data_IF_458142637013
#
_entry.id   IF_458142637013
#
_cell.length_a   1.000
_cell.length_b   1.000
_cell.length_c   1.000
_cell.angle_alpha   90.00
_cell.angle_beta   90.00
_cell.angle_gamma   90.00
#
_symmetry.space_group_name_H-M   'P 1'
#
loop_
_entity.id
_entity.type
_entity.pdbx_description
1 polymer ?
#
# COMPACT_ATOMS: atom_id res chain seq x y z
N UNK A 1 -28.97 -11.41 -15.15
CA UNK A 1 -28.08 -11.56 -16.18
C UNK A 1 -27.19 -10.85 -16.67
N UNK A 2 -26.09 -11.17 -16.23
CA UNK A 2 -24.71 -10.47 -16.88
C UNK A 2 -24.79 -10.66 -18.03
N UNK A 3 -24.63 -9.38 -18.93
CA UNK A 3 -24.14 -9.67 -20.59
C UNK A 3 -22.89 -9.65 -20.66
N UNK A 4 -22.56 -10.94 -21.34
CA UNK A 4 -20.92 -11.21 -21.09
C UNK A 4 -20.16 -10.34 -22.28
N UNK A 5 -19.53 -9.67 -22.11
CA UNK A 5 -18.66 -8.58 -22.57
C UNK A 5 -18.36 -9.81 -23.94
N UNK A 6 -18.96 -9.21 -25.00
CA UNK A 6 -18.41 -9.93 -26.53
C UNK A 6 -16.90 -9.56 -26.23
N UNK A 7 -15.96 -10.91 -26.73
CA UNK A 7 -14.65 -11.04 -26.84
C UNK A 7 -14.47 -10.49 -28.05
N UNK A 8 -13.85 -9.33 -28.07
CA UNK A 8 -13.43 -8.45 -29.16
C UNK A 8 -12.67 -9.61 -30.21
N UNK A 9 -13.14 -10.31 -31.27
CA UNK A 9 -12.78 -10.75 -32.26
C UNK A 9 -11.35 -10.33 -33.22
N UNK A 10 -11.51 -8.83 -32.89
CA UNK A 10 -10.41 -8.30 -33.52
C UNK A 10 -9.25 -7.53 -32.79
N UNK A 11 -9.33 -7.99 -31.58
CA UNK A 11 -7.87 -7.68 -30.41
C UNK A 11 -6.90 -8.71 -30.86
N UNK A 12 -5.39 -8.13 -31.58
CA UNK A 12 -4.56 -8.52 -31.90
C UNK A 12 -2.86 -7.82 -30.41
N UNK A 13 -2.22 -8.76 -29.94
CA UNK A 13 -0.73 -8.77 -30.03
C UNK A 13 -0.30 -7.65 -30.57
N UNK A 14 0.04 -6.31 -29.91
CA UNK A 14 1.00 -5.65 -30.65
C UNK A 14 2.19 -5.62 -30.63
N UNK A 15 2.76 -6.85 -30.08
CA UNK A 15 4.05 -7.30 -30.39
C UNK A 15 4.30 -8.66 -31.70
N UNK A 16 3.68 -9.52 -31.71
CA UNK A 16 3.46 -10.43 -32.65
C UNK A 16 2.40 -10.50 -33.78
N UNK A 17 1.20 -9.49 -33.43
CA UNK A 17 0.12 -8.93 -34.49
C UNK A 17 -1.30 -10.22 -34.94
N UNK A 18 -0.64 -11.73 -33.52
CA UNK A 18 -1.78 -12.18 -33.60
C UNK A 18 -2.78 -12.06 -32.49
N UNK A 19 -4.04 -12.42 -32.47
CA UNK A 19 -4.90 -12.71 -31.95
C UNK A 19 -4.90 -14.34 -31.15
N UNK A 20 -5.99 -14.72 -30.05
CA UNK A 20 -6.05 -15.31 -29.40
C UNK A 20 -5.66 -15.60 -28.06
N UNK A 21 -5.13 -16.83 -27.82
CA UNK A 21 -4.55 -17.04 -26.83
C UNK A 21 -2.84 -17.42 -26.81
N UNK A 22 -2.41 -17.06 -25.76
CA UNK A 22 -0.83 -17.35 -25.94
C UNK A 22 -0.18 -18.51 -25.74
N UNK A 23 0.36 -18.87 -26.23
CA UNK A 23 0.71 -20.10 -27.08
C UNK A 23 1.66 -20.88 -25.62
N UNK A 24 2.44 -19.67 -25.09
CA UNK A 24 3.51 -21.02 -23.78
C UNK A 24 2.48 -21.13 -22.58
N UNK A 25 1.40 -20.02 -22.34
CA UNK A 25 0.49 -19.91 -20.96
C UNK A 25 -0.72 -20.38 -21.30
N UNK A 26 -1.76 -20.66 -22.67
CA UNK A 26 -2.68 -20.39 -22.52
C UNK A 26 -3.47 -19.20 -22.28
N UNK A 27 -3.14 -18.34 -21.95
CA UNK A 27 -3.74 -17.17 -20.99
C UNK A 27 -4.20 -16.62 -22.47
N UNK A 28 -5.78 -15.26 -22.48
CA UNK A 28 -5.85 -15.32 -23.00
C UNK A 28 -4.92 -13.22 -23.32
N UNK A 29 -4.91 -12.80 -24.29
CA UNK A 29 -4.81 -11.43 -24.39
C UNK A 29 -4.80 -10.55 -23.39
N UNK A 30 -4.13 -9.86 -22.55
CA UNK A 30 -4.12 -8.92 -21.76
C UNK A 30 -3.89 -7.30 -22.17
N UNK A 31 -4.82 -6.99 -21.56
CA UNK A 31 -4.80 -4.90 -21.50
C UNK A 31 -4.59 -3.81 -20.51
N UNK A 32 -3.38 -4.34 -19.48
CA UNK A 32 -3.12 -3.43 -18.74
C UNK A 32 -1.91 -2.45 -18.65
N UNK A 33 -2.06 -1.56 -20.09
CA UNK A 33 -1.32 -0.95 -19.90
C UNK A 33 -2.04 0.77 -20.75
N UNK A 34 -1.62 1.92 -20.35
CA UNK A 34 -2.89 2.95 -20.61
C UNK A 34 -2.27 3.38 -21.79
N UNK A 35 -2.44 2.83 -23.23
CA UNK A 35 -2.87 2.63 -24.56
C UNK A 35 -4.19 2.78 -24.76
N UNK A 36 -4.05 3.70 -25.24
CA UNK A 36 -5.30 4.20 -26.02
C UNK A 36 -5.98 3.78 -28.11
N UNK A 37 -7.24 3.57 -27.74
CA UNK A 37 -7.80 2.85 -28.74
C UNK A 37 -7.97 1.75 -28.37
N UNK A 38 -9.15 1.45 -29.18
CA UNK A 38 -10.18 -0.37 -29.26
C UNK A 38 -8.90 -1.47 -28.91
N UNK A 39 -7.94 -1.23 -30.18
CA UNK A 39 -7.27 -2.29 -30.50
C UNK A 39 -5.83 -2.22 -29.94
N UNK A 40 -5.43 -1.04 -29.05
CA UNK A 40 -4.24 -1.00 -29.08
C UNK A 40 -4.15 -1.26 -27.35
N UNK A 41 -2.90 -1.84 -26.99
CA UNK A 41 -2.13 -2.64 -25.51
C UNK A 41 -2.64 -3.62 -25.17
N UNK A 42 -3.06 -4.59 -26.28
CA UNK A 42 -3.48 -6.07 -25.83
C UNK A 42 -1.81 -6.39 -26.02
N UNK A 43 -1.44 -7.91 -25.49
CA UNK A 43 -0.33 -8.28 -25.37
C UNK A 43 -0.34 -9.61 -24.87
N UNK A 44 0.43 -10.52 -25.64
CA UNK A 44 0.28 -11.76 -24.59
C UNK A 44 1.63 -11.70 -23.68
N UNK A 45 1.53 -12.46 -22.77
CA UNK A 45 2.53 -12.32 -21.26
C UNK A 45 3.79 -12.77 -21.77
N UNK A 46 3.90 -13.98 -23.14
CA UNK A 46 5.28 -14.74 -23.56
C UNK A 46 5.59 -13.48 -24.35
N UNK A 47 4.78 -12.36 -25.16
CA UNK A 47 5.75 -11.92 -26.18
C UNK A 47 6.11 -10.40 -25.72
N UNK A 48 5.66 -10.38 -24.36
CA UNK A 48 6.04 -9.25 -23.44
C UNK A 48 7.49 -9.54 -22.91
N UNK A 49 7.35 -10.84 -22.12
CA UNK A 49 8.62 -11.55 -21.76
C UNK A 49 9.84 -11.59 -22.54
N UNK A 50 9.95 -11.91 -23.93
CA UNK A 50 10.81 -11.95 -25.11
C UNK A 50 10.68 -11.06 -25.41
N UNK A 51 10.30 -9.94 -25.64
CA UNK A 51 10.86 -8.53 -25.68
C UNK A 51 11.63 -7.73 -24.39
N UNK A 52 11.39 -7.85 -23.54
CA UNK A 52 12.09 -7.83 -22.10
C UNK A 52 13.17 -8.05 -21.95
N UNK A 53 13.20 -9.26 -22.19
CA UNK A 53 14.21 -10.52 -22.07
C UNK A 53 15.47 -10.00 -23.05
N UNK A 54 15.15 -9.55 -23.69
CA UNK A 54 15.77 -9.42 -25.16
C UNK A 54 16.43 -7.99 -24.98
N UNK A 55 15.73 -6.82 -24.32
CA UNK A 55 16.49 -6.09 -24.05
C UNK A 55 17.24 -5.49 -22.61
N UNK A 56 16.57 -6.57 -21.82
CA UNK A 56 17.63 -6.77 -20.27
C UNK A 56 19.21 -7.72 -20.75
N UNK A 57 18.83 -8.41 -22.14
CA UNK A 57 20.39 -9.02 -22.07
C UNK A 57 21.34 -8.20 -23.17
N UNK A 58 20.66 -7.29 -23.70
CA UNK A 58 21.60 -5.70 -24.20
C UNK A 58 22.36 -5.26 -23.22
N UNK A 59 22.00 -4.94 -21.76
CA UNK A 59 22.40 -4.38 -21.31
C UNK A 59 24.12 -4.43 -20.75
N UNK A 60 24.68 -3.29 -20.63
CA UNK A 60 25.98 -3.28 -20.56
C UNK A 60 26.79 -2.87 -19.30
N UNK A 61 26.01 -2.84 -18.40
CA UNK A 61 26.04 -3.31 -16.61
C UNK A 61 26.18 -2.09 -16.39
N UNK A 62 26.06 -0.57 -16.91
CA UNK A 62 26.24 0.48 -16.24
C UNK A 62 25.05 1.08 -15.86
N UNK A 63 24.05 0.72 -16.29
CA UNK A 63 22.68 1.82 -16.22
C UNK A 63 21.78 0.97 -15.37
N UNK A 64 21.22 0.42 -14.61
CA UNK A 64 20.73 -0.51 -14.04
C UNK A 64 19.02 -0.22 -14.43
N UNK A 65 18.63 1.18 -14.72
CA UNK A 65 17.47 1.82 -14.72
C UNK A 65 17.01 0.96 -16.44
N UNK A 66 18.15 0.98 -17.24
CA UNK A 66 17.99 0.39 -18.36
C UNK A 66 17.98 -1.72 -18.49
N UNK A 67 18.15 -1.43 -17.67
CA UNK A 67 17.78 -3.19 -17.46
C UNK A 67 16.22 -3.40 -16.92
N UNK A 68 15.95 -2.70 -16.14
CA UNK A 68 14.83 -2.71 -14.94
C UNK A 68 13.59 -1.87 -16.18
N UNK A 69 13.97 -1.02 -16.87
CA UNK A 69 12.55 -0.56 -17.42
C UNK A 69 11.65 -1.51 -18.33
N UNK A 70 12.05 -2.14 -19.61
CA UNK A 70 11.40 -3.06 -20.18
C UNK A 70 10.52 -3.81 -19.50
N UNK A 71 10.59 -4.40 -18.59
CA UNK A 71 9.79 -4.87 -17.24
C UNK A 71 8.69 -3.63 -16.63
N UNK A 72 8.55 -2.40 -16.66
CA UNK A 72 7.96 -1.48 -15.91
C UNK A 72 7.03 -1.11 -17.02
N UNK A 73 7.35 -0.73 -18.06
CA UNK A 73 7.23 0.16 -18.69
C UNK A 73 6.41 -0.16 -19.89
N UNK A 74 5.40 -0.03 -21.00
CA UNK A 74 4.78 -0.31 -21.94
C UNK A 74 5.94 0.24 -23.26
N UNK A 75 6.59 -0.85 -24.00
CA UNK A 75 6.76 -0.08 -25.31
C UNK A 75 6.23 1.27 -25.57
N UNK A 76 4.98 1.10 -26.30
CA UNK A 76 4.63 2.01 -26.64
C UNK A 76 3.93 3.31 -26.53
N UNK A 77 3.30 2.77 -24.98
CA UNK A 77 3.18 4.29 -24.39
C UNK A 77 3.71 5.05 -23.29
N UNK A 78 4.70 4.56 -23.34
CA UNK A 78 5.78 4.53 -21.84
C UNK A 78 5.16 4.95 -20.82
N UNK A 79 4.12 4.03 -20.18
CA UNK A 79 3.69 4.50 -18.61
C UNK A 79 3.28 2.94 -18.17
N UNK A 80 3.85 2.68 -16.52
CA UNK A 80 3.35 1.79 -16.19
C UNK A 80 2.65 0.49 -16.55
N UNK A 81 2.85 -0.72 -16.31
CA UNK A 81 1.87 -1.84 -16.85
C UNK A 81 1.09 -1.30 -15.44
N UNK A 82 -0.21 -1.63 -14.99
CA UNK A 82 -0.81 -1.89 -13.99
C UNK A 82 -2.07 -3.33 -14.12
N UNK A 83 -2.45 -3.61 -12.83
CA UNK A 83 -3.39 -4.43 -12.50
C UNK A 83 -2.30 -6.08 -12.79
N UNK A 84 -2.99 -7.08 -13.26
CA UNK A 84 -2.52 -8.32 -13.41
C UNK A 84 -1.51 -8.49 -14.00
N UNK A 85 -1.39 -7.22 -14.97
CA UNK A 85 -0.46 -7.51 -16.29
C UNK A 85 1.16 -6.95 -15.15
N UNK A 86 0.81 -6.43 -14.10
CA UNK A 86 1.76 -5.49 -13.56
C UNK A 86 2.31 -6.76 -12.50
N UNK A 87 1.52 -7.69 -12.02
CA UNK A 87 1.80 -8.61 -11.08
C UNK A 87 2.60 -9.67 -11.79
N UNK A 88 2.22 -10.42 -12.73
CA UNK A 88 2.68 -11.31 -14.00
C UNK A 88 3.83 -10.84 -14.42
N UNK A 89 4.24 -9.52 -15.17
CA UNK A 89 5.40 -9.40 -15.35
C UNK A 89 6.56 -9.47 -14.78
N UNK A 90 6.06 -8.44 -13.16
CA UNK A 90 7.10 -8.76 -12.38
C UNK A 90 7.32 -9.83 -11.82
N UNK A 91 6.48 -10.93 -11.45
CA UNK A 91 6.75 -12.62 -11.38
C UNK A 91 7.86 -13.01 -12.49
N UNK A 92 7.57 -12.86 -13.55
CA UNK A 92 8.50 -13.18 -14.74
C UNK A 92 9.96 -12.76 -14.84
N UNK A 93 9.82 -11.31 -14.40
CA UNK A 93 11.15 -10.62 -14.18
C UNK A 93 11.92 -10.95 -13.20
N UNK A 94 11.24 -11.90 -12.04
CA UNK A 94 12.56 -12.46 -10.63
C UNK A 94 12.27 -13.70 -11.30
N UNK A 95 11.69 -14.68 -12.11
CA UNK A 95 12.15 -15.76 -12.40
C UNK A 95 13.02 -15.53 -13.62
N UNK A 96 13.08 -14.61 -14.64
CA UNK A 96 14.42 -13.90 -15.38
C UNK A 96 15.96 -13.57 -14.55
N UNK A 97 15.72 -12.93 -13.78
CA UNK A 97 16.76 -12.77 -13.26
C UNK A 97 17.41 -14.03 -12.62
N UNK A 98 16.51 -14.81 -11.59
CA UNK A 98 17.17 -15.92 -11.02
C UNK A 98 17.65 -16.79 -12.01
N UNK A 99 17.28 -17.31 -13.21
CA UNK A 99 18.15 -17.98 -14.47
C UNK A 99 19.18 -17.17 -15.06
N UNK A 100 19.28 -16.55 -15.61
CA UNK A 100 19.89 -15.45 -16.06
C UNK A 100 21.10 -15.13 -15.04
N UNK A 101 20.61 -14.75 -14.49
CA UNK A 101 22.05 -13.62 -13.13
C UNK A 101 21.89 -14.79 -12.05
N UNK A 102 21.97 -16.03 -11.77
CA UNK A 102 21.70 -16.47 -10.07
C UNK A 102 22.68 -16.02 -9.62
N UNK A 103 24.09 -15.85 -9.58
CA UNK A 103 25.02 -15.11 -8.60
C UNK A 103 25.27 -13.25 -8.36
N UNK A 104 24.02 -13.02 -9.03
CA UNK A 104 23.74 -11.15 -9.00
C UNK A 104 22.92 -10.98 -7.89
N UNK A 105 23.57 -11.11 -6.56
CA UNK A 105 22.78 -10.52 -5.68
C UNK A 105 21.49 -9.47 -5.50
N UNK A 106 22.45 -8.30 -6.13
CA UNK A 106 21.93 -7.15 -6.48
C UNK A 106 20.54 -7.01 -7.99
N UNK A 107 21.45 -7.72 -8.51
CA UNK A 107 19.75 -8.10 -9.47
C UNK A 107 18.37 -8.64 -8.77
N UNK A 108 19.25 -9.84 -7.93
CA UNK A 108 17.50 -10.00 -7.27
C UNK A 108 17.19 -9.62 -6.00
N UNK A 109 17.84 -8.48 -5.76
CA UNK A 109 17.20 -7.33 -5.08
C UNK A 109 16.14 -6.57 -5.35
N UNK A 110 17.20 -6.01 -7.16
CA UNK A 110 15.83 -5.45 -7.98
C UNK A 110 15.07 -5.45 -8.13
N UNK A 111 15.04 -6.57 -8.73
CA UNK A 111 13.73 -7.93 -9.52
C UNK A 111 12.83 -7.96 -7.90
N UNK A 112 12.87 -8.20 -7.39
CA UNK A 112 12.04 -8.52 -5.95
C UNK A 112 11.64 -7.36 -5.18
N UNK A 113 12.47 -6.05 -5.35
CA UNK A 113 11.61 -4.95 -4.67
C UNK A 113 10.72 -4.23 -5.59
N UNK A 114 10.58 -4.88 -7.16
CA UNK A 114 9.91 -4.44 -8.23
C UNK A 114 8.79 -4.77 -7.84
N UNK A 115 8.42 -6.47 -7.72
CA UNK A 115 7.59 -7.12 -7.44
C UNK A 115 6.59 -6.85 -6.56
N UNK A 116 7.41 -6.30 -5.17
CA UNK A 116 6.72 -6.25 -3.52
C UNK A 116 6.39 -4.86 -4.12
N UNK A 117 6.91 -3.68 -4.89
CA UNK A 117 6.41 -2.52 -5.22
C UNK A 117 5.04 -2.64 -5.87
N UNK A 118 4.51 -3.84 -6.75
CA UNK A 118 3.70 -3.67 -7.70
C UNK A 118 2.37 -4.44 -6.86
N UNK A 119 2.78 -5.38 -5.67
CA UNK A 119 1.90 -5.74 -5.24
C UNK A 119 1.31 -5.06 -3.81
N UNK A 120 2.14 -4.19 -3.26
CA UNK A 120 1.90 -3.53 -1.82
C UNK A 120 0.87 -1.83 -2.40
N UNK A 121 1.61 -1.71 -4.19
CA UNK A 121 0.45 -0.24 -4.95
C UNK A 121 -1.07 -1.28 -5.14
N UNK A 122 -0.97 -2.15 -4.97
CA UNK A 122 -2.52 -3.07 -4.88
C UNK A 122 -2.74 -3.53 -4.06
N UNK A 123 -1.94 -3.44 -2.69
CA UNK A 123 -2.86 -4.47 -2.01
C UNK A 123 -3.95 -4.51 -1.36
N UNK A 124 -4.86 -3.29 -0.97
CA UNK A 124 -6.34 -3.41 -0.88
C UNK A 124 -6.76 -4.30 -2.00
N UNK A 125 -6.45 -4.42 -3.33
CA UNK A 125 -6.97 -5.24 -3.91
C UNK A 125 -6.74 -6.54 -4.43
N UNK A 126 -5.81 -7.46 -3.52
CA UNK A 126 -5.18 -8.64 -3.79
C UNK A 126 -5.97 -9.32 -3.34
N UNK A 127 -6.10 -10.41 -3.72
CA UNK A 127 -6.32 -11.68 -3.13
C UNK A 127 -5.72 -12.03 -1.85
N UNK A 128 -6.23 -13.11 -1.13
CA UNK A 128 -5.38 -13.47 0.12
C UNK A 128 -4.05 -14.35 -0.50
N UNK A 129 -4.30 -15.26 -1.66
CA UNK A 129 -2.23 -16.10 -1.97
C UNK A 129 -1.42 -15.04 -2.47
N UNK A 130 -2.19 -13.86 -2.97
CA UNK A 130 -1.08 -12.16 -3.64
C UNK A 130 -0.64 -11.57 -2.39
N UNK A 131 -1.60 -11.51 -0.86
CA UNK A 131 -1.18 -10.84 0.07
C UNK A 131 -0.34 -11.86 0.92
N UNK A 132 -0.16 -13.35 1.16
CA UNK A 132 1.01 -14.17 1.28
C UNK A 132 2.19 -13.90 0.60
N UNK A 133 1.80 -13.98 -1.12
CA UNK A 133 3.28 -13.72 -1.51
C UNK A 133 3.87 -12.03 -1.47
N UNK A 134 3.02 -11.38 -0.87
CA UNK A 134 3.48 -10.02 -0.85
C UNK A 134 4.70 -9.54 0.41
N UNK A 135 3.91 -11.24 1.04
CA UNK A 135 4.74 -11.26 2.76
C UNK A 135 6.32 -12.28 2.14
N UNK A 136 5.74 -13.25 1.18
CA UNK A 136 6.64 -14.10 1.41
C UNK A 136 8.03 -13.28 0.54
N UNK A 137 7.80 -12.24 -0.44
CA UNK A 137 8.67 -11.43 -1.38
C UNK A 137 9.34 -10.47 0.03
N UNK A 138 8.59 -10.25 0.72
CA UNK A 138 9.46 -9.07 1.82
C UNK A 138 10.57 -10.15 2.65
N UNK A 139 10.19 -10.96 2.88
CA UNK A 139 10.91 -11.67 3.92
C UNK A 139 12.21 -12.04 2.68
N UNK A 140 12.32 -12.72 1.61
CA UNK A 140 13.29 -13.00 0.78
C UNK A 140 14.06 -11.64 0.31
N UNK A 141 13.45 -10.56 0.04
CA UNK A 141 14.27 -9.34 0.35
C UNK A 141 14.94 -8.81 1.08
N UNK A 142 14.45 -8.96 2.49
CA UNK A 142 15.08 -8.42 3.30
C UNK A 142 16.26 -9.41 3.55
N UNK A 143 16.37 -10.77 3.71
CA UNK A 143 17.39 -11.95 3.88
C UNK A 143 18.15 -11.84 2.83
N UNK A 144 18.05 -10.77 1.48
CA UNK A 144 19.40 -10.39 0.49
C UNK A 144 20.02 -9.87 0.73
N UNK A 145 19.40 -8.36 1.57
CA UNK A 145 19.94 -6.80 1.76
C UNK A 145 20.69 -7.15 2.83
N UNK A 146 20.42 -8.23 3.88
CA UNK A 146 21.22 -8.52 5.22
C UNK A 146 22.10 -9.23 4.49
N UNK A 147 22.42 -10.28 3.44
CA UNK A 147 23.45 -10.77 2.94
C UNK A 147 24.32 -10.02 2.45
N UNK A 148 23.93 -9.20 1.59
CA UNK A 148 24.74 -7.72 0.89
C UNK A 148 25.35 -6.72 2.27
N UNK A 149 24.76 -6.43 3.41
CA UNK A 149 25.76 -6.31 4.13
C UNK A 149 26.83 -6.56 4.95
N UNK A 150 26.76 -7.61 4.76
CA UNK A 150 27.69 -8.83 5.43
C UNK A 150 29.17 -8.87 4.41
N UNK A 151 28.74 -8.32 2.86
CA UNK A 151 29.67 -8.26 1.83
C UNK A 151 30.13 -6.93 1.32
N UNK A 152 29.28 -5.79 1.74
CA UNK A 152 29.31 -4.48 1.53
C UNK A 152 28.88 -3.75 2.53
N UNK A 153 29.99 -2.90 2.94
CA UNK A 153 29.53 -2.00 4.36
C UNK A 153 30.43 -0.68 4.22
N UNK A 154 30.09 0.38 4.12
CA UNK A 154 28.23 1.05 4.33
C UNK A 154 27.83 0.27 2.74
N UNK A 155 26.13 0.35 3.24
CA UNK A 155 25.48 -0.41 2.38
C UNK A 155 25.06 0.92 1.50
N UNK A 156 24.71 0.57 -0.02
CA UNK A 156 24.30 2.23 -0.86
C UNK A 156 23.29 2.49 -0.37
N UNK A 157 23.30 3.79 -0.21
CA UNK A 157 21.97 4.47 0.23
C UNK A 157 20.39 3.97 -0.72
N UNK A 158 20.72 3.40 -1.50
CA UNK A 158 19.67 3.11 -2.65
C UNK A 158 19.01 2.10 -1.86
N UNK A 159 20.10 1.00 -1.53
CA UNK A 159 19.49 -0.75 -0.84
C UNK A 159 18.86 -0.10 0.61
N UNK A 160 19.87 0.89 1.32
CA UNK A 160 19.02 1.29 2.86
C UNK A 160 17.41 1.55 2.35
N UNK A 161 17.31 2.00 1.15
CA UNK A 161 15.85 3.06 1.03
C UNK A 161 15.28 1.84 0.69
N UNK A 162 15.49 0.65 0.09
CA UNK A 162 14.51 -0.65 -0.18
C UNK A 162 14.40 -1.17 1.29
N UNK A 163 15.29 -1.26 2.16
CA UNK A 163 15.14 -2.45 2.95
C UNK A 163 14.79 -1.13 4.08
N UNK A 164 14.65 -0.01 4.49
CA UNK A 164 13.52 0.81 4.92
C UNK A 164 12.04 0.85 4.75
N UNK A 165 11.87 0.85 3.36
CA UNK A 165 10.50 0.45 2.46
C UNK A 165 10.22 -0.83 2.93
N UNK A 166 10.86 -2.01 2.36
CA UNK A 166 10.39 -3.66 2.97
C UNK A 166 10.22 -3.51 4.21
N UNK A 167 10.69 -3.32 5.20
CA UNK A 167 10.61 -3.10 6.58
C UNK A 167 8.69 -2.42 6.54
N UNK A 168 8.73 -1.31 6.08
CA UNK A 168 7.76 -0.63 6.39
C UNK A 168 6.33 -1.14 5.92
N UNK A 169 6.82 -2.17 4.55
CA UNK A 169 5.56 -2.67 4.24
C UNK A 169 5.18 -4.21 4.85
N UNK A 170 6.29 -4.92 4.96
CA UNK A 170 6.12 -5.79 5.65
C UNK A 170 5.46 -5.89 6.93
N UNK A 171 5.45 -4.55 7.75
CA UNK A 171 4.54 -4.22 8.85
C UNK A 171 3.60 -3.64 8.51
N UNK A 172 2.81 -3.27 7.25
CA UNK A 172 1.70 -3.23 6.85
C UNK A 172 1.26 -4.44 6.29
N UNK A 173 1.42 -4.94 5.83
CA UNK A 173 1.30 -6.52 5.98
C UNK A 173 0.43 -6.97 6.83
N UNK A 174 1.64 -7.35 7.87
CA UNK A 174 0.99 -7.78 9.33
C UNK A 174 0.19 -7.10 10.39
N UNK A 175 -0.16 -5.70 9.64
CA UNK A 175 -1.70 -5.52 10.21
C UNK A 175 -2.65 -5.58 9.82
N UNK A 176 -2.21 -5.76 8.32
CA UNK A 176 -3.62 -6.49 7.67
C UNK A 176 -4.43 -7.81 7.93
N UNK A 177 -3.66 -8.51 8.68
CA UNK A 177 -4.16 -9.85 9.22
C UNK A 177 -5.17 -9.35 10.84
N UNK A 178 -5.07 -8.16 11.62
CA UNK A 178 -5.56 -7.87 12.30
C UNK A 178 -5.97 -8.74 13.64
N UNK A 179 -4.65 -9.76 14.27
CA UNK A 179 -4.52 -10.13 15.31
C UNK A 179 -3.22 -8.84 16.24
N UNK A 180 -3.77 -9.92 17.56
CA UNK A 180 -3.00 -8.75 18.03
C UNK A 180 -1.32 -9.30 18.20
N UNK A 181 -1.27 -10.65 18.07
CA UNK A 181 0.03 -11.03 17.72
C UNK A 181 1.13 -10.52 16.27
N UNK A 182 -0.02 -10.17 15.08
CA UNK A 182 0.66 -9.77 13.91
C UNK A 182 0.85 -8.27 13.48
N UNK A 183 0.17 -7.69 14.94
CA UNK A 183 0.61 -6.11 15.73
C UNK A 183 1.75 -6.08 16.09
N UNK A 184 2.26 -7.46 17.07
CA UNK A 184 3.51 -6.99 17.67
C UNK A 184 4.21 -7.36 16.84
N UNK A 185 4.11 -8.04 15.69
CA UNK A 185 4.98 -8.00 14.98
C UNK A 185 5.32 -6.79 13.50
N UNK A 186 4.41 -6.08 13.57
CA UNK A 186 4.06 -4.72 12.45
C UNK A 186 4.83 -3.91 13.70
N UNK A 187 4.90 -3.72 14.91
CA UNK A 187 5.61 -3.12 15.76
C UNK A 187 7.39 -3.20 15.30
N UNK A 188 8.27 -4.74 15.47
CA UNK A 188 9.15 -4.93 15.17
C UNK A 188 9.47 -4.32 14.06
N UNK A 189 8.97 -4.77 12.90
CA UNK A 189 9.39 -4.09 11.64
C UNK A 189 9.40 -2.62 11.26
N UNK A 190 8.39 -1.88 11.52
CA UNK A 190 8.27 -0.34 12.05
C UNK A 190 9.23 0.26 13.09
N UNK A 191 9.65 -0.62 13.93
CA UNK A 191 11.32 0.04 14.91
C UNK A 191 12.43 -0.37 13.92
N UNK A 192 12.79 -1.48 12.97
CA UNK A 192 13.56 -1.81 12.24
C UNK A 192 13.55 -0.44 11.07
N UNK A 193 12.25 -0.08 10.80
CA UNK A 193 11.78 0.53 9.54
C UNK A 193 12.95 2.10 9.98
N UNK A 194 12.16 2.58 11.33
CA UNK A 194 12.84 3.76 12.15
C UNK A 194 14.29 3.51 12.41
N UNK A 195 14.64 2.29 12.49
CA UNK A 195 16.07 2.24 12.85
C UNK A 195 17.12 2.98 11.31
N UNK A 196 16.58 2.08 10.52
CA UNK A 196 16.89 2.54 8.82
C UNK A 196 16.85 3.80 8.60
N UNK A 197 15.58 4.66 8.94
CA UNK A 197 15.24 5.91 8.34
C UNK A 197 16.61 6.96 9.15
N UNK A 198 16.75 6.57 10.24
CA UNK A 198 17.58 7.41 11.49
C UNK A 198 18.78 6.96 10.30
N UNK A 199 19.65 5.81 10.31
CA UNK A 199 20.65 5.86 9.84
C UNK A 199 20.93 6.65 8.28
N UNK A 200 19.93 6.37 7.71
CA UNK A 200 19.91 7.52 6.13
C UNK A 200 19.96 8.58 6.00
N UNK A 201 18.87 9.74 7.53
CA UNK A 201 18.40 10.94 7.81
C UNK A 201 17.57 10.91 6.60
N UNK A 202 16.86 10.13 7.24
CA UNK A 202 15.42 10.25 6.27
C UNK A 202 14.01 10.74 7.44
N UNK A 203 13.91 12.26 7.84
CA UNK A 203 13.43 12.25 9.05
C UNK A 203 11.81 12.35 8.67
N UNK A 204 11.40 12.46 6.93
CA UNK A 204 10.21 11.97 7.00
C UNK A 204 9.59 10.47 7.30
N UNK A 205 10.66 9.46 6.73
CA UNK A 205 10.92 8.21 7.11
C UNK A 205 10.51 7.89 8.51
N UNK A 206 11.21 8.77 9.42
CA UNK A 206 11.12 8.66 11.07
C UNK A 206 9.85 9.09 11.87
N UNK A 207 9.44 10.32 11.19
CA UNK A 207 8.26 10.45 11.38
C UNK A 207 6.98 10.11 11.34
N UNK A 208 6.86 8.80 10.21
CA UNK A 208 6.10 8.25 9.83
C UNK A 208 6.51 6.85 10.39
N UNK A 209 7.51 6.11 10.48
CA UNK A 209 8.14 4.80 11.18
C UNK A 209 7.09 5.03 12.79
N UNK A 210 7.12 6.53 13.59
CA UNK A 210 6.72 6.48 15.36
C UNK A 210 5.62 6.52 14.79
N UNK A 211 4.88 7.29 13.90
CA UNK A 211 3.03 7.66 13.85
C UNK A 211 2.66 5.88 13.14
N UNK A 212 3.35 4.79 12.46
CA UNK A 212 2.83 3.63 12.34
C UNK A 212 3.41 2.57 13.40
N UNK A 213 4.25 2.71 14.56
CA UNK A 213 4.83 2.09 15.90
C UNK A 213 3.30 2.57 16.55
N UNK A 214 3.23 3.79 16.81
CA UNK A 214 1.99 3.84 17.64
C UNK A 214 0.85 3.43 17.39
N UNK A 215 0.61 3.27 16.07
CA UNK A 215 -1.07 2.88 16.03
C UNK A 215 -1.02 1.35 16.17
N UNK A 216 0.35 0.69 15.44
CA UNK A 216 0.15 -1.01 15.89
C UNK A 216 0.15 -1.08 16.99
N UNK A 217 1.01 -0.53 18.31
CA UNK A 217 0.95 -0.67 19.96
C UNK A 217 -0.50 -0.01 20.36
N UNK A 218 -1.56 0.46 19.55
CA UNK A 218 -2.48 0.64 20.16
C UNK A 218 -3.57 -0.42 19.57
N UNK A 219 -3.25 -1.54 18.69
CA UNK A 219 -4.32 -2.79 18.50
C UNK A 219 -4.45 -3.89 19.76
N UNK A 220 -3.14 -3.69 20.78
CA UNK A 220 -2.88 -4.96 21.97
C UNK A 220 -2.83 -4.10 23.23
N UNK A 221 -2.79 -2.66 23.24
CA UNK A 221 -2.10 -2.20 24.45
C UNK A 221 -3.57 -0.86 24.57
N UNK A 222 -4.57 -1.78 25.02
CA UNK A 222 -5.61 -1.22 25.42
C UNK A 222 -6.00 -0.04 26.27
N UNK A 223 -5.50 1.06 26.43
CA UNK A 223 -5.43 2.41 27.04
C UNK A 223 -4.20 2.97 27.89
N UNK A 224 -3.14 2.42 27.68
CA UNK A 224 -1.74 2.87 28.45
C UNK A 224 -0.97 3.93 27.42
N UNK A 225 -1.52 3.54 25.99
CA UNK A 225 -0.21 4.44 25.02
C UNK A 225 -1.29 5.39 24.07
N UNK A 226 -2.71 5.76 24.52
CA UNK A 226 -3.04 6.73 23.40
C UNK A 226 -3.07 8.00 23.49
N UNK A 227 -1.96 8.53 24.56
CA UNK A 227 -1.38 10.09 24.45
C UNK A 227 -0.25 9.69 23.87
N UNK A 228 0.91 9.21 23.80
CA UNK A 228 1.73 8.46 22.69
C UNK A 228 1.51 8.27 21.17
N UNK A 229 -0.13 7.72 20.95
CA UNK A 229 -0.65 7.56 19.46
C UNK A 229 -0.96 9.13 19.19
N UNK A 230 -1.13 10.31 19.91
CA UNK A 230 -2.08 11.17 19.60
C UNK A 230 -1.09 11.98 19.46
N UNK A 231 0.35 12.00 20.43
CA UNK A 231 1.38 12.94 19.93
C UNK A 231 1.77 12.72 18.36
N UNK A 232 2.31 11.78 18.41
CA UNK A 232 3.18 10.79 17.51
C UNK A 232 2.35 11.22 15.74
N UNK A 233 1.01 10.87 16.07
CA UNK A 233 -0.17 11.10 14.51
C UNK A 233 0.08 12.38 14.42
N UNK A 234 -0.22 13.43 15.36
CA UNK A 234 -0.07 15.04 15.65
C UNK A 234 1.39 15.40 14.81
N UNK A 235 2.62 15.28 15.28
CA UNK A 235 3.91 15.23 14.80
C UNK A 235 3.97 14.88 13.51
N UNK A 236 2.97 13.64 13.06
CA UNK A 236 3.17 13.66 11.59
C UNK A 236 2.21 14.54 10.57
N UNK A 237 1.40 15.10 11.22
CA UNK A 237 0.55 15.53 10.29
C UNK A 237 0.76 17.03 10.16
N UNK A 238 1.56 17.25 11.29
CA UNK A 238 2.52 18.76 11.48
C UNK A 238 3.27 18.90 10.20
N UNK A 239 4.49 17.72 10.08
CA UNK A 239 5.49 17.50 9.03
C UNK A 239 4.92 17.89 7.93
N UNK A 240 3.96 16.99 7.93
CA UNK A 240 3.00 16.93 6.20
C UNK A 240 2.56 18.21 5.40
N UNK A 241 2.25 19.12 6.62
CA UNK A 241 1.49 20.22 6.52
C UNK A 241 2.72 21.06 5.71
N UNK A 242 4.14 21.24 6.89
CA UNK A 242 5.19 21.82 6.45
C UNK A 242 5.75 21.64 4.94
N UNK A 243 5.41 20.02 5.12
CA UNK A 243 6.71 19.61 3.60
C UNK A 243 5.52 20.00 2.35
N UNK A 244 4.18 19.64 2.47
CA UNK A 244 3.55 19.32 1.16
C UNK A 244 2.48 20.79 1.29
N UNK A 245 1.95 21.08 2.06
CA UNK A 245 0.78 21.94 2.52
C UNK A 245 -0.37 21.27 3.14
N UNK A 246 -1.35 22.07 2.98
CA UNK A 246 -2.25 21.50 3.88
C UNK A 246 -3.51 20.52 2.85
N UNK A 247 -3.09 21.10 1.59
CA UNK A 247 -4.57 20.49 0.54
C UNK A 247 -3.66 19.27 -0.22
N UNK A 248 -2.39 18.45 0.10
CA UNK A 248 -1.39 17.56 -0.80
C UNK A 248 -2.38 16.25 -0.15
N UNK A 249 -2.54 15.25 -0.78
CA UNK A 249 -2.75 13.71 -0.66
C UNK A 249 -2.04 13.32 0.92
N UNK A 250 -0.99 13.08 1.03
CA UNK A 250 -0.39 12.91 2.11
C UNK A 250 -0.59 13.76 3.29
N UNK A 251 -0.70 14.97 3.08
CA UNK A 251 -1.30 16.06 4.76
C UNK A 251 -2.68 15.29 4.82
N UNK A 252 -3.93 15.40 3.96
CA UNK A 252 -5.26 14.81 4.62
C UNK A 252 -4.94 13.27 4.81
N UNK A 253 -4.36 12.16 4.20
CA UNK A 253 -3.61 11.24 4.79
C UNK A 253 -3.39 11.15 6.15
N UNK A 254 -2.62 12.16 6.02
CA UNK A 254 -1.62 11.90 8.26
C UNK A 254 -2.79 12.91 8.85
N UNK A 255 -3.38 13.99 8.36
CA UNK A 255 -4.74 14.40 9.39
C UNK A 255 -6.33 13.55 10.05
N UNK A 256 -6.54 12.62 8.56
CA UNK A 256 -6.84 11.50 9.01
C UNK A 256 -7.12 10.77 10.30
N UNK A 257 -5.51 10.25 9.83
CA UNK A 257 -4.88 9.11 10.82
C UNK A 257 -4.94 9.90 12.30
N UNK A 258 -4.32 11.17 12.51
CA UNK A 258 -4.76 12.17 13.98
C UNK A 258 -5.94 12.17 14.18
N UNK A 259 -7.18 12.17 13.57
CA UNK A 259 -8.39 12.29 14.06
C UNK A 259 -8.94 11.17 14.21
N UNK A 260 -8.47 10.24 13.61
CA UNK A 260 -8.58 8.64 14.41
C UNK A 260 -7.97 8.61 15.96
N UNK A 261 -6.92 8.88 16.11
CA UNK A 261 -5.94 8.76 17.21
C UNK A 261 -6.74 10.09 18.14
N UNK A 262 -7.00 11.15 17.94
CA UNK A 262 -8.42 11.84 18.68
C UNK A 262 -9.64 11.73 19.43
N UNK A 263 -10.21 10.36 18.25
CA UNK A 263 -11.43 9.88 18.62
C UNK A 263 -11.12 8.44 19.64
N UNK A 264 -9.98 8.14 19.43
CA UNK A 264 -9.62 7.02 20.18
C UNK A 264 -9.49 7.80 21.88
N UNK A 265 -9.00 9.17 21.73
CA UNK A 265 -8.61 9.53 23.01
C UNK A 265 -9.33 10.13 23.68
N UNK A 266 -10.85 9.98 23.40
CA UNK A 266 -12.09 10.87 23.45
C UNK A 266 -12.45 11.69 23.34
N UNK A 267 -11.78 12.69 22.69
CA UNK A 267 -11.91 13.98 21.78
C UNK A 267 -12.76 13.97 20.63
N UNK A 268 -13.72 13.72 20.77
CA UNK A 268 -14.39 12.72 19.50
C UNK A 268 -14.84 14.03 18.84
N UNK A 269 -15.17 15.24 19.35
CA UNK A 269 -15.80 16.60 18.41
C UNK A 269 -14.61 17.01 17.85
N UNK A 270 -13.08 17.26 18.32
CA UNK A 270 -12.12 17.91 17.86
C UNK A 270 -12.02 16.64 16.41
N UNK A 271 -12.11 15.47 16.54
CA UNK A 271 -11.53 14.46 15.44
C UNK A 271 -12.90 14.47 13.95
N UNK A 272 -13.99 14.89 14.79
CA UNK A 272 -14.89 14.97 13.29
C UNK A 272 -15.12 16.29 13.02
N UNK A 273 -14.72 17.48 13.35
CA UNK A 273 -14.05 18.95 13.43
C UNK A 273 -13.03 18.81 12.47
N UNK A 274 -12.33 17.66 12.50
CA UNK A 274 -10.69 17.60 11.54
C UNK A 274 -11.41 16.78 10.42
N UNK A 275 -11.95 15.57 10.47
CA UNK A 275 -12.26 15.17 9.63
C UNK A 275 -13.28 15.71 8.51
N UNK A 276 -13.86 16.83 8.82
CA UNK A 276 -15.25 17.54 8.37
C UNK A 276 -14.60 18.53 7.13
N UNK A 277 -12.97 19.15 7.72
CA UNK A 277 -12.18 20.23 7.35
C UNK A 277 -12.12 19.58 6.42
N UNK A 278 -11.12 18.18 6.53
CA UNK A 278 -9.99 17.21 5.44
C UNK A 278 -11.15 16.99 4.05
N UNK A 279 -12.62 16.31 4.53
CA UNK A 279 -13.31 15.55 3.61
C UNK A 279 -13.42 17.04 2.44
N UNK A 280 -13.93 17.93 3.10
CA UNK A 280 -14.08 19.30 2.20
C UNK A 280 -12.88 20.06 1.35
N UNK A 281 -11.76 19.90 1.84
CA UNK A 281 -10.38 20.02 1.08
C UNK A 281 -10.32 19.00 0.08
N UNK A 282 -10.52 17.74 0.47
CA UNK A 282 -10.12 16.37 -0.10
C UNK A 282 -11.16 16.21 -1.37
N UNK A 283 -12.13 17.06 -1.60
CA UNK A 283 -13.94 16.73 -2.41
C UNK A 283 -13.44 17.79 -3.10
N UNK A 284 -12.63 19.17 -2.94
CA UNK A 284 -11.85 19.89 -3.61
C UNK A 284 -11.28 19.88 -4.66
N UNK A 285 -9.91 19.08 -4.22
CA UNK A 285 -8.74 19.25 -4.71
C UNK A 285 -8.30 18.19 -5.61
N UNK A 286 -9.09 16.72 -4.70
CA UNK A 286 -9.28 15.40 -5.42
C UNK A 286 -10.17 14.69 -6.04
N UNK A 287 -11.25 15.40 -5.53
CA UNK A 287 -12.31 15.26 -6.37
C UNK A 287 -12.90 14.46 -5.09
N UNK A 288 -14.42 13.58 -5.87
CA UNK A 288 -15.38 13.52 -4.46
C UNK A 288 -15.37 11.97 -4.74
N UNK A 289 -14.83 11.73 -6.11
CA UNK A 289 -14.20 9.90 -6.06
C UNK A 289 -12.84 9.19 -6.00
N UNK A 290 -12.17 10.32 -5.54
CA UNK A 290 -10.73 9.67 -5.36
C UNK A 290 -10.82 8.80 -4.10
N UNK A 291 -9.57 7.75 -4.24
CA UNK A 291 -9.89 6.70 -2.99
C UNK A 291 -9.69 7.38 -1.42
N UNK A 292 -8.67 8.30 -1.53
CA UNK A 292 -8.20 9.53 -0.24
C UNK A 292 -9.55 10.51 0.15
N UNK A 293 -10.16 10.41 -0.74
CA UNK A 293 -11.38 11.43 -0.33
C UNK A 293 -12.93 10.24 0.70
N UNK A 294 -12.89 9.21 -0.18
CA UNK A 294 -13.76 8.13 0.07
C UNK A 294 -13.06 7.30 1.78
N UNK A 295 -12.02 7.16 2.15
CA UNK A 295 -11.09 6.94 2.96
C UNK A 295 -11.24 7.95 4.09
N UNK A 296 -11.13 8.45 3.38
CA UNK A 296 -11.75 10.36 4.79
C UNK A 296 -13.48 10.39 5.17
N UNK A 297 -14.24 10.07 3.78
CA UNK A 297 -15.83 10.22 4.31
C UNK A 297 -16.06 8.78 4.96
N UNK A 298 -15.96 7.54 4.99
CA UNK A 298 -15.53 6.18 6.03
C UNK A 298 -15.12 6.72 6.55
N UNK A 299 -14.29 7.18 7.30
CA UNK A 299 -14.11 7.49 8.63
C UNK A 299 -14.80 8.25 9.42
N UNK A 300 -15.51 9.43 8.63
CA UNK A 300 -16.70 10.44 9.37
C UNK A 300 -17.85 9.90 9.32
N UNK A 301 -18.10 8.98 8.21
CA UNK A 301 -19.35 7.92 8.86
C UNK A 301 -19.62 7.23 9.84
N UNK A 302 -18.67 6.45 10.08
CA UNK A 302 -17.65 5.36 10.73
C UNK A 302 -17.47 6.02 12.38
N UNK A 303 -17.16 7.49 12.75
CA UNK A 303 -17.53 7.98 14.33
C UNK A 303 -18.67 8.41 14.05
N UNK A 304 -19.52 9.63 13.60
CA UNK A 304 -20.79 9.75 13.28
C UNK A 304 -21.69 8.96 14.02
N UNK A 305 -21.33 7.42 13.12
CA UNK A 305 -22.39 6.50 13.57
C UNK A 305 -22.24 5.65 15.26
N UNK A 306 -20.74 5.13 15.26
CA UNK A 306 -20.53 5.13 16.81
C UNK A 306 -21.44 6.09 17.72
N UNK A 307 -20.98 7.41 17.40
CA UNK A 307 -21.80 8.03 18.31
C UNK A 307 -23.19 8.49 18.50
N UNK A 308 -23.84 8.30 17.29
CA UNK A 308 -24.98 7.83 16.95
C UNK A 308 -25.48 6.59 18.24
N UNK A 309 -24.87 5.67 18.00
CA UNK A 309 -25.19 4.13 18.58
C UNK A 309 -24.70 4.30 20.16
N UNK A 310 -24.23 4.93 20.66
CA UNK A 310 -23.72 5.68 22.36
C UNK A 310 -24.80 6.33 22.50
N UNK A 311 -25.44 7.29 22.24
CA UNK A 311 -26.45 7.98 22.21
C UNK A 311 -27.67 7.65 22.60
N UNK A 312 -27.80 6.63 21.68
CA UNK A 312 -29.43 5.59 21.46
C UNK A 312 -29.10 5.20 22.76
N UNK A 313 -28.70 4.08 23.01
CA UNK A 313 -28.01 3.63 24.13
C UNK A 313 -28.28 3.85 25.32
N UNK A 314 -27.75 5.13 25.31
CA UNK A 314 -27.94 6.03 26.95
C UNK A 314 -29.20 6.58 27.05
N UNK A 315 -30.01 7.01 25.92
CA UNK A 315 -30.93 7.25 26.28
C UNK A 315 -32.33 5.98 25.89
N UNK A 316 -31.74 4.33 25.42
CA UNK A 316 -33.10 3.58 26.35
C UNK A 316 -32.61 2.99 27.64
N UNK A 317 -31.38 3.27 27.93
CA UNK A 317 -31.18 2.93 29.30
C UNK A 317 -31.54 3.81 30.30
N UNK A 318 -31.76 5.49 30.17
CA UNK A 318 -32.17 6.28 30.94
C UNK A 318 -33.90 6.25 30.81
N UNK A 319 -34.57 5.47 29.80
CA UNK A 319 -35.75 5.38 29.67
C UNK A 319 -36.41 4.03 30.77
N UNK A 320 -35.69 3.43 30.50
CA UNK A 320 -35.81 1.93 30.94
C UNK A 320 -35.53 2.32 32.77
N UNK A 321 -34.57 2.93 33.69
CA UNK A 321 -34.29 3.50 34.86
C UNK A 321 -35.87 4.44 35.16
N UNK A 322 -36.05 5.34 34.28
CA UNK A 322 -37.53 6.27 34.72
C UNK A 322 -38.76 5.39 34.77
N UNK A 323 -38.46 4.70 34.09
CA UNK A 323 -39.65 3.37 34.14
C UNK A 323 -39.79 2.66 35.64
N UNK A 324 -38.20 2.17 35.79
CA UNK A 324 -38.21 1.37 36.48
C UNK A 324 -38.53 2.15 38.11
N UNK A 325 -38.23 3.72 38.19
CA UNK A 325 -38.35 4.26 39.40
C UNK A 325 -39.43 4.86 39.77
N UNK A 326 -40.67 4.98 38.24
CA UNK A 326 -42.00 4.93 38.15
C UNK A 326 -42.85 3.61 38.80
N UNK A 327 -42.35 2.67 38.33
CA UNK A 327 -42.81 1.70 39.06
C UNK A 327 -42.66 1.48 39.94
N UNK A 328 -41.74 1.53 41.28
CA UNK A 328 -41.16 1.92 42.44
C UNK A 328 -42.13 2.99 43.40
N UNK A 329 -42.24 3.99 42.64
CA UNK A 329 -42.81 5.02 43.54
C UNK A 329 -44.56 4.45 42.99
N UNK A 330 -44.96 3.73 42.53
CA UNK A 330 -46.58 3.57 43.02
C UNK A 330 -46.94 2.13 43.90
N UNK A 331 -45.60 1.54 43.76
CA UNK A 331 -45.64 0.40 44.98
C UNK A 331 -45.57 1.27 46.36
#
# INVERSE_FOLDING_TARGET
MVEGEACDEEAMCYLCLDGGVDDDSGQPLQRDCACRGTDAGFVHLSCLTDYASNKSKSWDGRDMNLFIQPWIFCPSCHQKYQNELAISISTVFVLFVRRQYPRNTQLHVEALYMKLGVLMGMFARLQPVQKIEAGDTADVLISLIDRMKGVVSPLPRRYSRFEAITHNDHGRIALDEGTEESARRAVAHFEKYLKVCKTIGDDEGIANAKGKIAIAKSKYDCGNNTEEVLKSTHDVYEIRIAEYGEEHEYTILAGRNYAIALWNAKRGEEARELLMKLLATSKQVLGPHHSTTKVVDNALIRINFISFIKSSVFVCILIGVLAMLYQLAKS
#
